data_IF_859601134413
#
_entry.id   IF_859601134413
#
_cell.length_a   1.000
_cell.length_b   1.000
_cell.length_c   1.000
_cell.angle_alpha   90.00
_cell.angle_beta   90.00
_cell.angle_gamma   90.00
#
_symmetry.space_group_name_H-M   'P 1'
#
loop_
_entity.id
_entity.type
_entity.pdbx_description
1 polymer ?
#
# COMPACT_ATOMS: atom_id res chain seq x y z
N UNK A 1 42.65 7.87 29.11
CA UNK A 1 43.19 6.61 29.09
C UNK A 1 43.04 5.44 29.54
N UNK A 2 42.38 4.38 29.17
CA UNK A 2 42.87 3.85 27.87
C UNK A 2 41.99 2.55 28.08
N UNK A 3 41.46 2.13 27.29
CA UNK A 3 41.52 0.81 26.43
C UNK A 3 41.43 -0.56 26.96
N UNK A 4 40.25 -1.76 26.56
CA UNK A 4 39.73 -2.55 26.80
C UNK A 4 40.11 -4.11 27.07
N UNK A 5 39.48 -4.75 27.74
CA UNK A 5 40.03 -6.35 27.84
C UNK A 5 39.02 -7.01 26.84
N UNK A 6 39.68 -7.96 25.79
CA UNK A 6 39.53 -8.43 24.75
C UNK A 6 38.66 -9.69 24.77
N UNK A 7 37.61 -9.79 24.28
CA UNK A 7 37.02 -11.19 23.98
C UNK A 7 37.26 -11.38 22.28
N UNK A 8 37.85 -12.25 22.39
CA UNK A 8 38.04 -13.24 20.68
C UNK A 8 37.12 -13.68 20.27
N UNK A 9 36.11 -13.27 18.78
CA UNK A 9 34.97 -13.84 17.77
C UNK A 9 35.67 -14.30 17.06
N UNK A 10 36.41 -16.03 17.05
CA UNK A 10 37.07 -16.97 16.04
C UNK A 10 35.92 -16.43 14.35
N UNK A 11 37.10 -15.60 13.43
CA UNK A 11 36.50 -15.58 12.22
C UNK A 11 36.41 -17.13 12.01
N UNK A 12 35.78 -18.04 11.63
CA UNK A 12 36.02 -19.38 10.85
C UNK A 12 36.13 -18.85 9.63
N UNK A 13 37.65 -18.89 9.18
CA UNK A 13 37.29 -19.39 7.27
C UNK A 13 37.12 -20.08 6.80
N UNK A 14 36.03 -20.66 6.62
CA UNK A 14 36.24 -22.18 5.77
C UNK A 14 36.79 -21.86 4.67
N UNK A 15 37.81 -22.46 4.69
CA UNK A 15 38.73 -22.88 3.51
C UNK A 15 38.56 -24.05 2.98
N UNK A 16 37.99 -23.50 1.60
CA UNK A 16 37.27 -24.51 0.32
C UNK A 16 38.25 -25.49 0.17
N UNK A 17 38.27 -27.09 0.81
CA UNK A 17 38.63 -27.98 0.51
C UNK A 17 37.89 -28.64 -1.07
N UNK A 18 38.75 -28.07 -1.88
CA UNK A 18 38.57 -28.73 -3.70
C UNK A 18 38.94 -29.98 -3.38
N UNK A 19 37.92 -30.71 -3.40
CA UNK A 19 37.97 -32.45 -4.04
C UNK A 19 37.80 -32.30 -5.42
N UNK A 20 38.84 -32.99 -6.46
CA UNK A 20 38.56 -32.90 -8.01
C UNK A 20 37.42 -33.38 -8.38
N UNK A 21 36.65 -33.95 -7.72
CA UNK A 21 35.38 -34.70 -8.35
C UNK A 21 33.60 -34.84 -7.77
N UNK A 22 34.08 -33.62 -6.97
CA UNK A 22 32.64 -33.36 -6.33
C UNK A 22 31.81 -32.45 -7.21
N UNK A 23 31.06 -32.65 -7.61
CA UNK A 23 29.65 -31.84 -8.43
C UNK A 23 28.96 -30.56 -7.05
N UNK A 24 29.20 -29.48 -7.15
CA UNK A 24 28.37 -28.57 -6.48
C UNK A 24 27.02 -28.59 -6.60
N UNK A 25 26.21 -29.25 -5.65
CA UNK A 25 25.17 -28.68 -5.48
C UNK A 25 24.68 -27.64 -4.80
N UNK A 26 23.86 -26.79 -5.25
CA UNK A 26 23.24 -25.50 -4.51
C UNK A 26 22.59 -26.39 -3.40
N UNK A 27 22.70 -25.16 -2.09
CA UNK A 27 21.63 -25.46 -0.70
C UNK A 27 20.26 -25.95 -1.64
N UNK A 28 19.80 -27.01 -0.87
CA UNK A 28 17.86 -27.34 -0.90
C UNK A 28 17.83 -25.53 -0.92
N UNK A 29 17.04 -24.92 -2.09
CA UNK A 29 15.42 -23.91 -1.36
C UNK A 29 15.13 -23.95 0.00
N UNK A 30 15.37 -23.26 1.45
CA UNK A 30 14.95 -23.39 2.05
C UNK A 30 13.58 -23.71 2.25
N UNK A 31 12.33 -24.34 3.09
CA UNK A 31 10.93 -24.46 2.50
C UNK A 31 10.54 -22.73 2.47
N UNK A 32 9.61 -22.55 1.65
CA UNK A 32 8.99 -21.20 1.73
C UNK A 32 8.66 -20.92 2.84
N UNK A 33 8.40 -19.47 3.27
CA UNK A 33 7.66 -19.34 4.31
C UNK A 33 6.23 -19.62 3.89
N UNK A 34 5.86 -20.73 5.02
CA UNK A 34 4.24 -21.19 5.46
C UNK A 34 2.76 -19.80 4.55
N UNK A 35 2.31 -20.43 3.63
CA UNK A 35 1.61 -19.51 2.51
C UNK A 35 0.75 -18.51 3.94
N UNK A 36 1.67 -17.23 4.07
CA UNK A 36 0.29 -16.38 4.33
C UNK A 36 -1.02 -16.04 3.99
N UNK A 37 -1.63 -16.87 4.54
CA UNK A 37 -3.37 -16.91 4.31
C UNK A 37 -3.25 -15.07 4.05
N UNK A 38 -2.70 -14.55 2.94
CA UNK A 38 -3.23 -12.94 2.69
C UNK A 38 -4.78 -12.50 3.01
N UNK A 39 -5.43 -13.80 2.09
CA UNK A 39 -7.05 -13.28 2.30
C UNK A 39 -7.47 -13.40 3.60
N UNK A 40 -7.19 -13.93 4.29
CA UNK A 40 -7.98 -14.19 5.75
C UNK A 40 -7.15 -13.04 6.58
N UNK A 41 -6.03 -12.73 6.30
CA UNK A 41 -5.22 -11.76 7.27
C UNK A 41 -4.78 -9.97 6.58
N UNK A 42 -5.14 -10.14 5.35
CA UNK A 42 -5.17 -8.63 4.77
C UNK A 42 -6.05 -7.51 5.79
N UNK A 43 -5.75 -6.10 5.87
CA UNK A 43 -6.24 -5.35 6.69
C UNK A 43 -7.37 -4.98 5.42
N UNK A 44 -8.69 -4.82 5.13
CA UNK A 44 -9.69 -4.75 4.51
C UNK A 44 -10.09 -3.51 4.85
N UNK A 45 -10.59 -2.38 4.17
CA UNK A 45 -11.18 -1.13 4.58
C UNK A 45 -11.08 0.09 4.08
N UNK A 46 -11.18 1.15 4.14
CA UNK A 46 -11.00 2.63 3.57
C UNK A 46 -10.53 4.01 4.38
N UNK A 47 -10.09 4.71 3.59
CA UNK A 47 -10.22 6.13 4.34
C UNK A 47 -11.25 6.22 5.34
N UNK A 48 -11.31 6.85 6.17
CA UNK A 48 -12.41 7.65 7.16
C UNK A 48 -12.59 9.01 6.93
N UNK A 49 -13.55 9.06 5.47
CA UNK A 49 -14.06 10.22 5.02
C UNK A 49 -14.98 10.83 5.93
N UNK A 50 -15.23 11.91 7.09
CA UNK A 50 -16.49 11.89 7.64
C UNK A 50 -16.86 13.35 7.08
N UNK A 51 -18.05 12.89 6.88
CA UNK A 51 -19.15 13.88 5.99
C UNK A 51 -19.33 14.97 6.94
N UNK A 52 -19.84 16.37 6.20
CA UNK A 52 -20.11 17.49 6.77
C UNK A 52 -21.24 17.72 6.94
N UNK A 53 -21.84 17.89 8.36
CA UNK A 53 -22.92 18.66 8.60
C UNK A 53 -23.13 19.64 8.68
N UNK A 54 -23.53 20.54 8.06
CA UNK A 54 -23.81 22.00 7.03
C UNK A 54 -22.72 22.63 6.11
N UNK A 55 -22.91 24.06 6.34
CA UNK A 55 -21.88 24.36 5.07
C UNK A 55 -20.61 24.74 5.76
N UNK A 56 -19.49 23.33 5.21
CA UNK A 56 -18.32 23.97 5.79
C UNK A 56 -17.74 24.60 5.02
N UNK A 57 -17.26 26.13 5.82
CA UNK A 57 -16.21 26.98 5.13
C UNK A 57 -14.90 26.64 5.90
N UNK A 58 -14.47 25.64 6.20
CA UNK A 58 -12.99 25.22 6.34
C UNK A 58 -12.27 25.40 4.99
N UNK A 59 -11.42 26.23 4.91
CA UNK A 59 -9.96 26.50 4.18
C UNK A 59 -9.28 25.36 4.36
N UNK A 60 -8.97 24.49 5.36
CA UNK A 60 -8.12 23.39 5.20
C UNK A 60 -9.05 22.35 5.78
N UNK A 61 -8.08 20.56 5.82
CA UNK A 61 -8.35 19.38 6.80
C UNK A 61 -7.21 19.74 7.83
N UNK A 62 -8.82 19.51 8.82
CA UNK A 62 -7.45 19.05 10.27
C UNK A 62 -8.15 17.57 10.65
N UNK A 63 -7.12 16.60 10.78
CA UNK A 63 -7.25 15.33 11.00
C UNK A 63 -6.39 14.41 11.52
N UNK A 64 -6.55 12.88 11.85
CA UNK A 64 -5.86 12.45 12.28
C UNK A 64 -5.13 11.35 11.51
N UNK A 65 -3.86 10.67 11.53
CA UNK A 65 -3.29 9.39 11.47
C UNK A 65 -3.59 8.38 12.33
N UNK A 66 -4.05 7.20 12.48
CA UNK A 66 -4.40 6.35 13.83
C UNK A 66 -4.03 5.09 12.98
N UNK A 67 -3.51 4.44 14.87
CA UNK A 67 -3.57 3.02 15.11
C UNK A 67 -4.91 2.62 14.76
N UNK A 68 -5.30 2.04 13.99
CA UNK A 68 -6.50 0.87 13.78
C UNK A 68 -6.34 -0.30 14.28
N UNK A 69 -6.07 -1.01 15.37
CA UNK A 69 -5.97 -1.62 16.15
C UNK A 69 -6.86 -2.63 16.08
N UNK A 70 -8.43 -2.44 15.83
CA UNK A 70 -10.04 -3.76 15.42
C UNK A 70 -9.46 -3.88 13.60
N UNK A 71 -8.84 -3.01 13.01
CA UNK A 71 -9.13 -3.06 11.83
C UNK A 71 -10.35 -2.86 10.94
N UNK A 72 -11.36 -1.90 11.70
CA UNK A 72 -12.58 -1.20 11.26
C UNK A 72 -12.49 -0.30 10.15
N UNK A 73 -11.69 0.27 9.55
CA UNK A 73 -11.48 1.68 9.30
C UNK A 73 -11.88 2.75 9.15
N UNK A 74 -12.52 2.96 10.73
CA UNK A 74 -13.30 4.19 11.81
C UNK A 74 -12.37 4.82 12.75
N UNK A 75 -12.41 6.00 12.78
CA UNK A 75 -11.71 6.47 13.82
C UNK A 75 -12.40 6.79 15.40
N UNK A 76 -12.62 5.22 16.29
CA UNK A 76 -12.95 5.03 17.32
C UNK A 76 -12.47 5.87 18.35
N UNK A 77 -13.25 6.56 19.51
CA UNK A 77 -12.24 7.63 20.38
C UNK A 77 -11.37 6.97 21.50
N UNK A 78 -11.24 5.67 21.59
CA UNK A 78 -9.72 5.19 22.10
C UNK A 78 -8.61 4.76 21.19
N UNK A 79 -8.82 4.70 20.19
CA UNK A 79 -7.55 4.92 18.85
C UNK A 79 -6.93 5.69 19.26
N UNK A 80 -5.41 5.51 18.87
CA UNK A 80 -4.13 5.91 19.20
C UNK A 80 -4.14 6.76 18.17
N UNK A 81 -3.66 7.79 18.01
CA UNK A 81 -2.95 8.84 16.75
C UNK A 81 -1.51 8.39 16.03
N UNK A 82 -0.81 8.71 15.46
CA UNK A 82 0.63 8.17 15.26
C UNK A 82 0.95 9.63 14.75
N UNK A 83 2.38 9.95 15.20
CA UNK A 83 3.16 11.22 15.35
C UNK A 83 3.99 10.49 14.53
N UNK A 84 4.59 12.01 13.43
CA UNK A 84 5.58 11.73 12.48
C UNK A 84 5.20 11.09 11.16
N UNK A 85 4.13 10.73 10.62
CA UNK A 85 3.57 10.16 9.56
C UNK A 85 3.42 11.47 8.93
N UNK A 86 3.71 11.26 7.43
CA UNK A 86 3.86 12.46 6.78
C UNK A 86 2.49 12.37 5.53
N UNK A 87 1.52 13.10 5.36
CA UNK A 87 0.38 13.65 4.43
C UNK A 87 0.79 14.12 3.66
N UNK A 88 -0.14 14.45 2.44
CA UNK A 88 0.04 15.00 1.40
C UNK A 88 -1.09 15.54 0.48
N UNK A 89 -1.43 16.80 0.12
CA UNK A 89 -2.10 17.32 -0.95
C UNK A 89 -2.18 17.22 -1.96
N UNK A 90 -0.70 16.63 -2.53
CA UNK A 90 -0.24 17.11 -3.63
C UNK A 90 0.48 17.84 -3.58
N UNK A 91 0.48 19.21 -2.85
CA UNK A 91 0.83 20.28 -3.29
C UNK A 91 2.58 20.74 -1.91
N UNK A 92 1.68 20.32 -0.33
CA UNK A 92 2.33 20.87 0.73
C UNK A 92 2.26 19.04 1.08
N UNK A 93 3.20 19.00 2.18
CA UNK A 93 3.44 17.66 2.96
C UNK A 93 3.10 18.18 4.56
N UNK A 94 2.34 17.96 5.34
CA UNK A 94 2.36 18.23 6.67
C UNK A 94 2.80 16.71 7.70
N UNK A 95 3.31 16.86 8.48
CA UNK A 95 3.75 15.78 8.93
C UNK A 95 2.85 16.19 10.25
N UNK A 96 1.91 14.73 11.14
CA UNK A 96 1.08 14.82 12.20
C UNK A 96 2.05 15.18 13.38
N UNK A 97 1.36 15.68 14.37
CA UNK A 97 2.17 16.52 15.13
C UNK A 97 2.06 15.49 16.36
N UNK A 98 2.89 16.43 17.54
CA UNK A 98 2.83 15.58 19.13
C UNK A 98 1.01 15.29 19.65
N UNK A 99 0.20 15.69 18.94
CA UNK A 99 -1.10 15.77 19.28
C UNK A 99 -1.98 14.81 18.13
N UNK A 100 -0.88 14.13 17.75
CA UNK A 100 -1.04 13.13 16.42
C UNK A 100 -1.97 13.32 15.45
N UNK A 101 -2.34 15.09 14.91
CA UNK A 101 -2.97 15.50 14.05
C UNK A 101 -1.94 16.13 12.76
N UNK A 102 -2.68 16.25 11.77
CA UNK A 102 -2.36 16.98 10.83
C UNK A 102 -2.81 18.07 10.34
N UNK A 103 -2.46 18.86 9.73
CA UNK A 103 -3.59 19.86 8.46
C UNK A 103 -2.95 20.34 7.35
N UNK A 104 -3.56 20.12 6.62
CA UNK A 104 -3.69 20.89 5.35
C UNK A 104 -4.58 21.70 4.48
N UNK A 105 -3.95 22.68 3.81
CA UNK A 105 -5.43 23.88 3.22
C UNK A 105 -5.72 22.88 2.56
N UNK A 106 -6.98 22.81 2.11
CA UNK A 106 -8.21 22.19 1.26
C UNK A 106 -8.20 23.29 0.19
N UNK A 107 -8.37 22.57 -1.50
CA UNK A 107 -8.82 23.15 -2.74
C UNK A 107 -9.59 22.19 -3.34
N UNK A 108 -10.34 22.81 -4.23
CA UNK A 108 -11.11 22.08 -5.24
C UNK A 108 -10.62 20.92 -5.87
N UNK A 109 -10.58 19.84 -6.67
CA UNK A 109 -9.74 18.74 -7.38
C UNK A 109 -8.66 18.79 -6.78
N UNK A 110 -8.27 17.92 -5.77
CA UNK A 110 -7.13 17.89 -4.92
C UNK A 110 -7.63 16.40 -4.24
N UNK A 111 -6.18 15.59 -4.28
CA UNK A 111 -5.96 14.38 -3.77
C UNK A 111 -5.22 14.42 -2.32
N UNK A 112 -5.67 14.23 -1.44
CA UNK A 112 -5.16 13.82 0.05
C UNK A 112 -4.52 12.34 0.37
N UNK A 113 -3.26 12.48 0.45
CA UNK A 113 -2.87 10.88 0.75
C UNK A 113 -1.10 11.05 1.52
N UNK A 114 -1.73 9.50 2.63
CA UNK A 114 -0.75 9.33 3.66
C UNK A 114 0.49 8.45 2.90
N UNK A 115 1.24 8.94 4.14
CA UNK A 115 2.73 8.17 3.47
C UNK A 115 2.72 6.62 4.65
N UNK A 116 2.83 5.41 4.08
CA UNK A 116 3.13 4.47 4.67
C UNK A 116 4.22 4.12 5.40
N UNK A 117 4.11 4.88 7.41
CA UNK A 117 5.51 4.52 7.76
C UNK A 117 5.56 3.02 7.74
N UNK A 118 7.38 2.76 8.44
CA UNK A 118 7.47 1.40 8.31
C UNK A 118 7.03 0.86 9.73
N UNK A 119 6.64 -0.69 9.20
CA UNK A 119 6.03 -1.49 10.60
C UNK A 119 4.24 -1.16 10.74
N UNK A 120 3.82 -0.60 9.58
CA UNK A 120 2.30 -0.04 9.29
C UNK A 120 2.01 -0.69 7.90
N UNK A 121 0.79 -0.59 7.95
CA UNK A 121 0.00 -1.26 6.45
C UNK A 121 -0.98 -0.23 6.58
N UNK A 122 -1.63 0.08 5.34
CA UNK A 122 -2.83 0.85 4.54
C UNK A 122 -3.66 0.01 4.47
N UNK A 123 -4.99 0.03 4.34
CA UNK A 123 -5.84 -1.00 4.33
C UNK A 123 -5.64 -0.85 2.46
N UNK A 124 -6.79 -2.20 2.57
CA UNK A 124 -7.07 -2.77 1.08
C UNK A 124 -8.33 -2.80 0.67
N UNK A 125 -8.83 -2.98 -0.40
CA UNK A 125 -10.11 -3.15 -1.01
C UNK A 125 -10.08 -4.98 -1.25
N UNK A 126 -11.71 -4.97 -1.72
CA UNK A 126 -11.93 -6.32 -1.99
C UNK A 126 -11.09 -6.77 -3.09
N UNK A 127 -9.93 -6.05 -3.89
CA UNK A 127 -8.72 -6.56 -5.12
C UNK A 127 -7.82 -6.15 -4.71
N UNK A 128 -7.36 -6.46 -3.26
CA UNK A 128 -6.00 -5.67 -3.07
C UNK A 128 -5.45 -3.98 -3.12
N UNK A 129 -6.26 -3.44 -4.04
CA UNK A 129 -6.21 -2.26 -4.03
C UNK A 129 -5.87 -0.89 -2.69
N UNK A 130 -4.70 -0.28 -2.51
CA UNK A 130 -3.95 0.46 -1.02
C UNK A 130 -5.37 1.52 -1.15
N UNK A 131 -6.02 1.63 -0.18
CA UNK A 131 -6.43 2.40 0.11
C UNK A 131 -6.00 3.75 0.75
N UNK A 132 -5.17 4.08 0.27
CA UNK A 132 -4.28 5.37 1.19
C UNK A 132 -4.51 7.06 1.05
N UNK A 133 -5.30 7.22 -0.26
CA UNK A 133 -5.52 8.47 -0.39
C UNK A 133 -7.47 8.69 -0.63
N UNK A 134 -7.48 10.34 -0.09
CA UNK A 134 -8.81 10.52 -0.64
C UNK A 134 -8.67 11.10 -1.46
N UNK A 135 -9.79 11.28 -2.68
CA UNK A 135 -9.85 12.83 -3.58
C UNK A 135 -11.20 13.21 -3.32
N UNK A 136 -11.11 14.24 -2.98
CA UNK A 136 -11.80 15.69 -3.08
C UNK A 136 -12.29 16.54 -4.73
N UNK A 137 -13.43 15.97 -5.34
CA UNK A 137 -13.66 16.38 -6.28
C UNK A 137 -14.59 16.91 -6.26
N UNK A 138 -15.48 17.84 -6.30
CA UNK A 138 -16.45 18.55 -5.69
C UNK A 138 -17.99 18.14 -6.23
N UNK A 139 -17.62 18.80 -7.51
CA UNK A 139 -18.19 18.54 -9.06
C UNK A 139 -18.27 17.04 -9.77
N UNK A 140 -17.49 16.22 -9.03
CA UNK A 140 -17.14 14.75 -9.89
C UNK A 140 -16.63 15.39 -11.11
N UNK A 141 -16.59 13.62 -12.00
CA UNK A 141 -15.55 14.48 -13.09
C UNK A 141 -16.91 15.02 -14.39
N UNK A 142 -16.32 14.94 -15.56
CA UNK A 142 -17.26 15.74 -16.42
C UNK A 142 -17.94 14.35 -16.88
N UNK A 143 -19.11 14.16 -17.85
CA UNK A 143 -19.59 13.47 -18.60
C UNK A 143 -18.51 12.58 -19.31
N UNK A 144 -17.87 11.33 -19.07
CA UNK A 144 -17.21 10.54 -19.69
C UNK A 144 -18.23 9.63 -20.14
N UNK A 145 -17.49 8.73 -21.83
CA UNK A 145 -17.75 7.45 -22.12
C UNK A 145 -17.29 6.15 -21.42
N UNK A 146 -16.92 6.15 -20.24
CA UNK A 146 -16.68 5.25 -19.13
C UNK A 146 -16.92 5.20 -17.68
N UNK A 147 -17.63 6.76 -17.77
CA UNK A 147 -17.64 7.37 -16.49
C UNK A 147 -16.58 8.07 -15.47
N UNK A 148 -16.42 8.38 -14.89
CA UNK A 148 -15.41 8.89 -13.62
C UNK A 148 -15.80 9.20 -12.45
N UNK A 149 -14.81 9.89 -11.72
CA UNK A 149 -15.22 10.18 -10.44
C UNK A 149 -16.35 10.66 -9.96
N UNK A 150 -17.17 10.15 -9.18
CA UNK A 150 -18.87 10.54 -8.70
C UNK A 150 -18.46 11.87 -7.77
N UNK A 151 -19.06 12.72 -7.75
CA UNK A 151 -19.33 13.95 -7.06
C UNK A 151 -19.45 13.73 -5.88
N UNK A 152 -17.83 14.10 -5.12
CA UNK A 152 -17.71 14.22 -3.51
C UNK A 152 -18.31 15.06 -2.92
N UNK A 153 -18.78 15.74 -3.05
CA UNK A 153 -19.62 17.22 -2.48
C UNK A 153 -18.83 18.10 -1.75
N UNK A 154 -18.99 18.38 -0.77
CA UNK A 154 -18.74 19.81 -0.10
C UNK A 154 -17.08 18.94 0.61
N UNK A 155 -16.36 19.72 0.98
CA UNK A 155 -14.89 18.83 1.57
C UNK A 155 -15.98 18.18 3.44
N UNK A 156 -15.15 17.44 3.35
CA UNK A 156 -15.64 16.41 4.72
C UNK A 156 -14.89 16.91 5.60
N UNK A 157 -15.93 16.85 7.08
CA UNK A 157 -15.21 17.17 8.36
C UNK A 157 -14.10 16.87 9.00
N UNK A 158 -13.69 15.57 8.49
CA UNK A 158 -12.23 14.96 8.42
C UNK A 158 -11.87 14.02 7.62
N UNK A 159 -10.41 13.61 7.36
CA UNK A 159 -10.20 12.56 6.47
C UNK A 159 -9.03 11.86 7.30
N UNK A 160 -9.49 10.84 7.71
CA UNK A 160 -8.43 10.20 8.89
C UNK A 160 -8.14 8.88 8.44
N UNK A 161 -7.18 8.49 8.20
CA UNK A 161 -6.24 7.86 7.88
C UNK A 161 -5.83 6.63 8.54
N UNK A 162 -6.34 5.35 8.67
CA UNK A 162 -6.43 3.97 9.56
C UNK A 162 -5.10 3.22 8.94
N UNK A 163 -4.19 3.03 9.97
CA UNK A 163 -2.84 2.63 9.78
C UNK A 163 -2.95 1.45 10.58
N UNK A 164 -2.49 -0.24 10.50
CA UNK A 164 -2.20 -1.26 10.95
C UNK A 164 -1.08 -1.67 11.02
N UNK A 165 -0.50 -1.91 12.70
CA UNK A 165 0.29 -2.48 13.05
C UNK A 165 0.87 -3.91 12.08
N UNK A 166 2.33 -3.90 11.07
CA UNK A 166 1.93 -4.77 9.94
C UNK A 166 3.44 -5.50 10.29
N UNK A 167 4.14 -7.16 10.32
CA UNK A 167 5.33 -7.22 10.45
C UNK A 167 5.89 -7.50 8.97
N UNK A 168 5.39 -7.51 8.12
CA UNK A 168 5.74 -7.66 6.59
C UNK A 168 6.46 -5.88 6.36
N UNK A 169 5.59 -5.06 6.83
CA UNK A 169 6.37 -3.85 6.66
C UNK A 169 7.77 -3.79 7.82
N UNK A 170 7.80 -4.33 8.59
CA UNK A 170 9.16 -3.95 9.18
C UNK A 170 10.37 -4.04 9.26
N UNK A 171 10.76 -4.46 7.82
CA UNK A 171 11.83 -4.93 7.08
C UNK A 171 12.48 -3.19 7.07
N UNK A 172 13.47 -2.81 7.28
CA UNK A 172 14.30 -1.89 6.43
C UNK A 172 14.65 -2.14 4.78
N UNK A 173 14.77 -3.41 4.33
CA UNK A 173 14.69 -4.05 3.10
C UNK A 173 13.56 -4.24 2.38
N UNK A 174 13.35 -3.58 1.34
CA UNK A 174 11.98 -3.69 0.81
C UNK A 174 12.01 -4.06 -0.64
N UNK A 175 10.81 -5.36 -1.10
CA UNK A 175 10.83 -6.10 -1.86
C UNK A 175 9.57 -5.70 -2.62
N UNK A 176 9.47 -4.96 -3.84
CA UNK A 176 8.53 -4.75 -4.34
C UNK A 176 8.76 -5.37 -5.75
N UNK A 177 7.38 -5.50 -5.94
CA UNK A 177 6.92 -5.62 -7.26
C UNK A 177 6.84 -4.40 -8.44
N UNK A 178 7.10 -4.20 -9.60
CA UNK A 178 7.10 -3.03 -10.62
C UNK A 178 6.38 -3.76 -11.92
N UNK A 179 5.13 -3.73 -12.25
CA UNK A 179 4.26 -4.09 -13.18
C UNK A 179 3.92 -2.43 -14.18
N UNK A 180 4.61 -2.50 -15.74
CA UNK A 180 4.15 -1.31 -16.18
C UNK A 180 3.62 -2.29 -17.41
N UNK A 181 2.40 -1.42 -17.94
CA UNK A 181 2.06 -1.68 -18.96
C UNK A 181 1.00 -2.26 -19.10
N UNK A 182 0.45 -2.98 -18.53
CA UNK A 182 -0.29 -4.29 -18.46
C UNK A 182 -1.37 -4.10 -19.77
N UNK A 183 -1.69 -3.16 -20.09
CA UNK A 183 -2.24 -2.38 -21.18
C UNK A 183 -3.26 -3.28 -21.83
N UNK A 184 -4.46 -4.05 -21.41
CA UNK A 184 -4.88 -5.16 -22.11
C UNK A 184 -6.46 -4.27 -23.00
N UNK A 185 -6.55 -4.72 -24.28
CA UNK A 185 -7.40 -3.53 -25.16
C UNK A 185 -8.40 -4.77 -25.11
N UNK A 186 -9.00 -5.97 -24.44
CA UNK A 186 -9.96 -7.23 -24.30
C UNK A 186 -10.03 -8.14 -23.60
N UNK A 187 -10.92 -8.63 -23.54
CA UNK A 187 -11.33 -9.40 -22.33
C UNK A 187 -9.86 -11.11 -22.75
N UNK A 188 -9.70 -11.35 -23.76
CA UNK A 188 -8.76 -12.44 -23.94
C UNK A 188 -7.44 -12.00 -23.52
N UNK A 189 -6.86 -10.88 -23.55
CA UNK A 189 -6.14 -10.39 -23.14
C UNK A 189 -5.79 -10.22 -21.67
N UNK A 190 -7.00 -9.46 -20.96
CA UNK A 190 -7.01 -9.80 -19.78
C UNK A 190 -6.77 -11.27 -18.95
N UNK A 191 -7.37 -12.69 -19.79
CA UNK A 191 -6.96 -13.89 -19.39
C UNK A 191 -6.08 -14.30 -19.71
N UNK A 192 -5.04 -13.71 -20.68
CA UNK A 192 -3.69 -13.57 -20.88
C UNK A 192 -2.66 -13.06 -19.96
N UNK A 193 -3.08 -11.85 -19.28
CA UNK A 193 -2.59 -11.39 -18.01
C UNK A 193 -2.37 -12.29 -16.58
N UNK A 194 -4.21 -12.87 -16.37
CA UNK A 194 -4.11 -13.42 -15.50
C UNK A 194 -3.88 -15.14 -15.22
N UNK A 195 -3.42 -15.57 -16.74
CA UNK A 195 -2.72 -17.00 -16.34
C UNK A 195 -1.28 -16.77 -16.69
N UNK A 196 -0.88 -15.14 -16.89
CA UNK A 196 0.76 -15.14 -16.89
C UNK A 196 1.14 -14.52 -15.70
N UNK A 197 1.53 -13.37 -15.65
CA UNK A 197 2.23 -12.37 -14.58
C UNK A 197 1.60 -12.81 -13.40
N UNK A 198 0.07 -12.28 -13.25
CA UNK A 198 -0.90 -12.41 -12.49
C UNK A 198 -0.70 -13.70 -11.23
N UNK A 199 -0.18 -14.68 -12.24
CA UNK A 199 -0.12 -15.80 -11.93
C UNK A 199 0.65 -16.27 -11.12
N UNK A 200 1.94 -15.60 -11.97
CA UNK A 200 3.35 -15.74 -11.37
C UNK A 200 3.75 -14.73 -10.05
N UNK A 201 2.95 -13.75 -10.09
CA UNK A 201 3.51 -12.94 -9.03
C UNK A 201 2.27 -13.45 -7.53
N UNK A 202 0.93 -14.00 -7.71
CA UNK A 202 0.53 -14.89 -6.64
C UNK A 202 1.50 -15.96 -6.37
N UNK A 203 1.94 -16.95 -7.02
CA UNK A 203 3.14 -17.63 -6.55
C UNK A 203 4.01 -17.18 -5.81
N UNK A 204 4.63 -16.03 -5.89
CA UNK A 204 5.64 -15.62 -5.08
C UNK A 204 5.48 -15.07 -3.94
N UNK A 205 6.89 -15.08 -3.08
CA UNK A 205 6.28 -14.18 -1.61
C UNK A 205 6.95 -12.91 -0.90
N UNK A 206 7.96 -12.73 -1.54
CA UNK A 206 8.80 -11.96 -1.21
C UNK A 206 8.57 -10.53 -1.24
N UNK A 207 7.33 -10.02 -1.44
CA UNK A 207 6.72 -8.85 -1.83
C UNK A 207 6.00 -8.30 -0.83
N UNK A 208 5.28 -9.28 -0.30
CA UNK A 208 3.93 -9.00 0.97
C UNK A 208 3.75 -8.12 1.43
N UNK A 209 4.75 -7.25 2.04
CA UNK A 209 4.98 -6.10 2.71
C UNK A 209 4.65 -4.67 1.47
N UNK A 210 5.70 -4.62 0.58
CA UNK A 210 5.82 -3.46 0.31
C UNK A 210 4.70 -3.46 -1.22
N UNK A 211 4.00 -4.88 -1.40
CA UNK A 211 3.35 -4.91 -2.86
C UNK A 211 3.86 -5.11 -4.29
N UNK A 212 2.98 -4.86 -4.97
CA UNK A 212 3.05 -4.48 -6.51
C UNK A 212 2.58 -3.36 -6.74
N UNK A 213 3.37 -2.39 -7.62
CA UNK A 213 2.86 -0.85 -7.84
C UNK A 213 2.74 -1.63 -9.32
N UNK A 214 1.51 -0.94 -9.94
CA UNK A 214 1.55 -0.81 -11.35
C UNK A 214 1.95 0.72 -12.13
N UNK A 215 2.37 0.90 -12.64
CA UNK A 215 2.84 2.27 -13.53
C UNK A 215 2.31 2.17 -14.99
N UNK A 216 1.92 3.02 -15.70
CA UNK A 216 2.05 3.25 -17.01
C UNK A 216 0.22 2.99 -17.44
N UNK A 217 -0.28 2.36 -18.79
CA UNK A 217 -0.94 2.22 -18.88
C UNK A 217 -1.52 1.22 -18.37
N UNK A 218 -2.93 1.07 -17.56
CA UNK A 218 -3.38 -0.49 -17.39
C UNK A 218 -4.13 -0.93 -17.94
N UNK A 219 -4.54 -0.85 -19.36
CA UNK A 219 -5.90 -1.11 -19.89
C UNK A 219 -5.84 0.16 -21.75
N UNK A 220 -5.71 -0.42 -22.66
CA UNK A 220 -5.73 0.31 -23.57
C UNK A 220 -6.65 0.85 -23.65
N UNK A 221 -7.31 1.48 -25.00
CA UNK A 221 -8.33 2.93 -25.61
C UNK A 221 -9.50 2.33 -25.28
N UNK A 222 -10.14 1.03 -25.19
CA UNK A 222 -11.13 0.55 -24.15
C UNK A 222 -11.15 0.37 -22.76
N UNK A 223 -11.57 1.17 -21.99
CA UNK A 223 -11.72 1.23 -20.46
C UNK A 223 -13.03 0.39 -20.28
N UNK A 224 -13.37 -0.10 -20.95
CA UNK A 224 -14.65 -1.34 -20.85
C UNK A 224 -14.29 -2.91 -19.89
N UNK A 225 -12.92 -2.98 -20.64
CA UNK A 225 -11.85 -3.73 -19.52
C UNK A 225 -11.20 -3.86 -17.83
N UNK A 226 -11.58 -2.33 -17.96
CA UNK A 226 -10.62 -1.82 -16.49
C UNK A 226 -10.95 -2.62 -15.31
N UNK A 227 -12.15 -2.81 -15.02
CA UNK A 227 -12.83 -3.96 -14.14
C UNK A 227 -12.68 -4.97 -13.85
N UNK A 228 -12.35 -5.74 -14.95
CA UNK A 228 -11.79 -6.94 -15.00
C UNK A 228 -9.86 -7.29 -14.95
N UNK A 229 -9.49 -5.60 -15.26
CA UNK A 229 -8.39 -5.61 -15.17
C UNK A 229 -7.59 -5.75 -13.95
N UNK A 230 -8.40 -4.43 -13.36
CA UNK A 230 -8.08 -4.35 -11.60
C UNK A 230 -8.36 -5.83 -10.85
N UNK A 231 -9.21 -6.58 -11.43
CA UNK A 231 -9.99 -7.76 -10.22
C UNK A 231 -8.72 -8.39 -10.63
N UNK A 232 -7.73 -8.73 -11.29
CA UNK A 232 -6.58 -9.50 -11.64
C UNK A 232 -5.75 -9.08 -10.40
N UNK A 233 -5.57 -8.02 -9.85
CA UNK A 233 -4.99 -7.12 -8.48
C UNK A 233 -5.60 -8.29 -7.20
N UNK A 234 -6.25 -8.80 -7.16
CA UNK A 234 -7.27 -10.40 -5.91
C UNK A 234 -6.21 -11.31 -5.64
N UNK A 235 -5.60 -11.34 -6.77
CA UNK A 235 -4.64 -12.65 -6.88
C UNK A 235 -3.48 -12.57 -6.28
N UNK A 236 -3.05 -11.14 -5.98
CA UNK A 236 -1.66 -10.89 -4.96
C UNK A 236 -1.87 -11.32 -3.61
N UNK A 237 -0.91 -11.96 -3.30
CA UNK A 237 -0.51 -12.02 -1.81
C UNK A 237 -0.11 -10.77 -0.95
N UNK A 238 -0.41 -9.40 -1.48
CA UNK A 238 0.20 -8.22 -1.04
C UNK A 238 -0.75 -6.87 -1.51
N UNK A 239 -0.82 -5.89 -1.77
CA UNK A 239 -1.53 -4.73 -1.73
C UNK A 239 -0.89 -3.98 -2.94
N UNK A 240 -1.74 -3.84 -4.03
CA UNK A 240 -1.60 -3.41 -5.18
C UNK A 240 -1.44 -1.64 -5.20
N UNK A 241 -0.73 -1.08 -5.79
CA UNK A 241 -0.21 0.32 -5.42
C UNK A 241 -0.04 1.10 -7.28
#
# INVERSE_FOLDING_TARGET
>A
MSGPDTATTVFQEAVARCSPRARCFPPPPGQPPAQDDWEAGAYRGAVDAVESKGANNQDSLEDVVFDDTNKNSVLDGNQRGLNGVEVSNGRKIATTDAKDRYELQAFGNMTVFVTQPRGYQVPVDENNVAQFFYNHLPEGSPQLTYGGIAPTGQLPQAVNFPLAASKLTQSPGQHCAIGADIQSCNQKEVEFARNGVFADLAARQDYAGCGALFIGDLVGDDLSVFTQTRELTSMLNGPAR
#
